data_IF_589773466451
#
_entry.id   IF_589773466451
#
_cell.length_a   1.000
_cell.length_b   1.000
_cell.length_c   1.000
_cell.angle_alpha   90.00
_cell.angle_beta   90.00
_cell.angle_gamma   90.00
#
_symmetry.space_group_name_H-M   'P 1'
#
loop_
_entity.id
_entity.type
_entity.pdbx_description
1 polymer ?
#
# COMPACT_ATOMS: atom_id res chain seq x y z
N UNK A 1 10.19 -65.37 32.01
CA UNK A 1 8.73 -65.27 32.22
C UNK A 1 9.08 -63.52 32.97
N UNK A 2 9.16 -62.67 32.10
CA UNK A 2 9.12 -61.40 32.61
C UNK A 2 8.89 -60.71 31.14
N UNK A 3 7.34 -60.13 31.73
CA UNK A 3 6.82 -59.03 30.42
C UNK A 3 7.00 -57.51 30.61
N UNK A 4 7.34 -57.60 29.69
CA UNK A 4 7.54 -55.83 29.57
C UNK A 4 6.61 -55.05 28.63
N UNK A 5 5.74 -54.48 29.66
CA UNK A 5 4.94 -53.63 29.08
C UNK A 5 5.41 -52.41 28.68
N UNK A 6 5.61 -52.28 27.08
CA UNK A 6 5.92 -50.93 26.72
C UNK A 6 4.93 -50.33 26.44
N UNK A 7 5.05 -49.21 27.23
CA UNK A 7 3.32 -48.42 27.17
C UNK A 7 4.02 -46.98 26.20
N UNK A 8 3.21 -47.13 24.98
CA UNK A 8 3.44 -46.30 23.91
C UNK A 8 2.56 -45.16 24.33
N UNK A 9 3.50 -43.88 24.75
CA UNK A 9 2.75 -42.57 24.60
C UNK A 9 2.10 -41.89 23.08
N UNK A 10 1.02 -42.01 22.57
CA UNK A 10 1.15 -41.06 21.62
C UNK A 10 0.94 -39.40 22.06
N UNK A 11 2.01 -38.66 21.79
CA UNK A 11 2.34 -37.60 21.54
C UNK A 11 1.63 -36.74 20.29
N UNK A 12 -0.08 -36.71 20.15
CA UNK A 12 -0.70 -36.07 19.47
C UNK A 12 0.05 -34.42 19.57
N UNK A 13 0.82 -34.03 18.64
CA UNK A 13 1.13 -32.91 18.71
C UNK A 13 0.13 -32.16 17.73
N UNK A 14 -0.58 -31.07 18.78
CA UNK A 14 -0.92 -30.13 17.70
C UNK A 14 -0.50 -29.51 17.39
N UNK A 15 -0.44 -29.18 16.23
CA UNK A 15 -0.38 -28.15 15.20
C UNK A 15 -1.33 -26.99 14.91
N UNK A 16 -1.08 -26.53 15.91
CA UNK A 16 -2.44 -25.01 15.88
C UNK A 16 -1.89 -24.28 14.92
N UNK A 17 -2.64 -24.33 13.72
CA UNK A 17 -2.19 -23.74 12.73
C UNK A 17 -2.77 -22.10 12.99
N UNK A 18 -1.80 -21.22 13.10
CA UNK A 18 -2.49 -19.74 13.50
C UNK A 18 -2.99 -19.55 12.26
N UNK A 19 -4.37 -19.49 11.94
CA UNK A 19 -4.74 -18.79 10.76
C UNK A 19 -4.62 -17.15 11.18
N UNK A 20 -3.66 -16.52 10.20
CA UNK A 20 -3.78 -14.65 9.96
C UNK A 20 -4.34 -14.63 9.05
N UNK A 21 -5.61 -14.68 9.84
CA UNK A 21 -6.61 -13.51 8.94
C UNK A 21 -5.88 -12.22 8.75
N UNK A 22 -5.14 -12.17 7.84
CA UNK A 22 -4.75 -11.08 7.03
C UNK A 22 -5.91 -10.51 5.96
N UNK A 23 -6.10 -9.42 5.86
CA UNK A 23 -6.64 -9.20 4.32
C UNK A 23 -5.77 -9.55 3.45
N UNK A 24 -6.80 -10.44 2.51
CA UNK A 24 -5.49 -10.45 1.19
C UNK A 24 -5.58 -9.22 0.16
N UNK A 25 -4.53 -9.11 -0.08
CA UNK A 25 -4.37 -7.81 -1.25
C UNK A 25 -4.97 -8.44 -2.16
N UNK A 26 -5.58 -7.64 -3.08
CA UNK A 26 -6.10 -7.66 -4.33
C UNK A 26 -5.06 -6.70 -5.55
N UNK A 27 -4.73 -6.29 -5.05
CA UNK A 27 -3.44 -5.59 -6.33
C UNK A 27 -2.67 -5.00 -4.39
N UNK A 28 -1.53 -4.97 -5.30
CA UNK A 28 -0.47 -4.22 -4.06
C UNK A 28 1.20 -4.08 -5.55
N UNK A 29 1.17 -3.01 -5.85
CA UNK A 29 2.44 -2.98 -7.06
C UNK A 29 3.02 -1.71 -6.41
N UNK A 30 4.53 -1.53 -6.36
CA UNK A 30 5.11 -0.71 -5.99
C UNK A 30 6.37 -0.59 -7.19
N UNK A 31 6.43 0.74 -7.76
CA UNK A 31 7.13 1.50 -8.22
C UNK A 31 8.09 1.86 -7.97
N UNK A 32 9.66 1.34 -8.03
CA UNK A 32 10.79 1.74 -7.69
C UNK A 32 11.11 3.52 -8.23
N UNK A 33 11.53 4.51 -7.75
CA UNK A 33 12.04 5.76 -8.17
C UNK A 33 13.31 5.93 -8.35
N UNK A 34 13.75 6.81 -9.49
CA UNK A 34 15.07 6.73 -9.58
C UNK A 34 16.31 6.92 -8.58
N UNK A 35 17.28 6.54 -8.13
CA UNK A 35 18.02 7.21 -7.28
C UNK A 35 18.22 8.59 -6.83
N UNK A 36 18.19 9.16 -7.97
CA UNK A 36 18.65 11.11 -8.40
C UNK A 36 17.74 11.89 -7.83
N UNK A 37 16.65 10.91 -7.43
CA UNK A 37 15.46 11.69 -7.25
C UNK A 37 13.93 11.84 -8.10
N UNK A 38 12.60 11.62 -7.52
CA UNK A 38 11.50 11.97 -8.55
C UNK A 38 11.07 13.10 -8.83
N UNK A 39 11.33 13.48 -10.22
CA UNK A 39 10.65 14.55 -11.18
C UNK A 39 9.27 14.61 -11.15
N UNK A 40 8.86 16.13 -10.93
CA UNK A 40 7.72 16.35 -10.87
C UNK A 40 6.99 15.63 -12.38
N UNK A 41 7.73 15.95 -13.69
CA UNK A 41 7.09 15.14 -15.21
C UNK A 41 7.35 13.73 -15.13
N UNK A 42 7.66 12.88 -13.97
CA UNK A 42 7.72 11.53 -13.95
C UNK A 42 6.51 10.86 -13.44
N UNK A 43 5.11 10.70 -13.86
CA UNK A 43 4.17 10.18 -13.21
C UNK A 43 4.25 8.81 -13.54
N UNK A 44 4.02 8.13 -12.10
CA UNK A 44 3.55 6.74 -12.00
C UNK A 44 2.49 6.60 -12.24
N UNK A 45 2.30 5.09 -12.65
CA UNK A 45 0.99 4.60 -13.32
C UNK A 45 1.06 3.07 -12.82
N UNK A 46 -0.62 3.04 -12.77
CA UNK A 46 -0.61 1.50 -12.09
C UNK A 46 -2.14 1.08 -12.50
N UNK A 47 -1.79 -0.38 -13.34
CA UNK A 47 -3.31 -0.90 -14.24
C UNK A 47 -3.98 -2.35 -13.24
N UNK A 48 -4.24 -1.49 -12.10
CA UNK A 48 -5.10 -3.02 -11.61
C UNK A 48 -5.92 -3.77 -12.26
N UNK A 49 -5.58 -4.72 -12.01
CA UNK A 49 -6.74 -6.29 -12.30
C UNK A 49 -7.63 -6.33 -11.46
N UNK A 50 -8.38 -6.21 -11.37
CA UNK A 50 -9.95 -6.33 -10.29
C UNK A 50 -10.25 -7.31 -10.84
N UNK A 51 -10.53 -8.87 -9.83
CA UNK A 51 -11.64 -10.00 -10.23
C UNK A 51 -12.76 -9.45 -10.25
N UNK A 52 -13.41 -8.54 -9.32
CA UNK A 52 -14.98 -8.19 -9.25
C UNK A 52 -15.07 -6.89 -9.36
N UNK A 53 -16.24 -6.34 -9.84
CA UNK A 53 -16.70 -4.87 -10.17
C UNK A 53 -18.00 -4.96 -9.14
N UNK A 54 -18.29 -5.76 -8.37
CA UNK A 54 -19.65 -5.92 -7.61
C UNK A 54 -18.96 -5.61 -6.27
N UNK A 55 -18.29 -6.22 -5.78
CA UNK A 55 -17.47 -5.96 -4.38
C UNK A 55 -17.12 -4.38 -4.59
N UNK A 56 -16.68 -4.01 -2.41
CA UNK A 56 -16.51 -2.70 -2.22
C UNK A 56 -15.13 -2.75 -2.21
N UNK A 57 -14.06 -1.88 -2.41
CA UNK A 57 -12.72 -1.74 -2.25
C UNK A 57 -11.86 -0.43 -1.15
N UNK A 58 -11.64 -0.73 -0.42
CA UNK A 58 -10.27 0.21 0.03
C UNK A 58 -8.81 0.10 -0.68
N UNK A 59 -9.10 2.02 -0.77
CA UNK A 59 -7.78 1.87 -1.78
C UNK A 59 -6.87 2.93 -0.96
N UNK A 60 -5.59 2.28 -1.18
CA UNK A 60 -4.28 2.81 -0.25
C UNK A 60 -3.46 3.45 -1.69
N UNK A 61 -2.99 4.96 -0.85
CA UNK A 61 -1.65 5.00 -1.37
C UNK A 61 -0.62 4.68 -0.52
N UNK A 62 0.57 3.73 -1.23
CA UNK A 62 1.37 3.29 -0.22
C UNK A 62 2.57 4.22 -0.93
N UNK A 63 3.63 4.65 0.15
CA UNK A 63 4.41 5.51 0.40
C UNK A 63 6.09 4.71 0.74
N UNK A 64 7.16 4.78 0.04
CA UNK A 64 8.56 4.28 0.78
C UNK A 64 9.47 5.51 0.89
N UNK A 65 10.04 5.61 1.85
CA UNK A 65 11.05 6.75 1.63
C UNK A 65 12.32 6.59 3.34
N UNK A 66 13.18 7.14 2.82
CA UNK A 66 14.34 7.45 4.01
C UNK A 66 14.55 8.60 4.39
N UNK A 67 16.06 8.93 5.41
CA UNK A 67 16.46 10.12 5.72
C UNK A 67 17.29 10.63 4.73
N UNK A 68 17.20 10.72 3.58
CA UNK A 68 17.29 11.77 2.71
C UNK A 68 16.01 12.86 2.34
N UNK A 69 15.06 12.59 2.43
CA UNK A 69 13.88 13.50 2.62
C UNK A 69 13.88 14.20 3.43
N UNK A 70 13.55 15.74 2.41
CA UNK A 70 14.06 17.08 3.18
C UNK A 70 12.42 17.51 4.07
N UNK A 71 11.63 17.11 3.68
CA UNK A 71 10.59 17.74 3.93
C UNK A 71 9.29 16.79 5.11
N UNK A 72 8.60 17.58 5.88
CA UNK A 72 7.70 16.46 6.63
C UNK A 72 6.43 16.21 5.82
N UNK A 73 6.29 16.56 4.70
CA UNK A 73 5.19 16.53 4.24
C UNK A 73 5.23 15.76 2.86
N UNK A 74 4.41 15.12 1.82
CA UNK A 74 4.65 15.11 0.53
C UNK A 74 3.24 15.47 -0.14
N UNK A 75 3.11 16.43 -1.10
CA UNK A 75 2.02 16.63 -2.31
C UNK A 75 1.84 15.84 -3.42
N UNK A 76 1.08 15.24 -3.52
CA UNK A 76 0.53 14.24 -4.37
C UNK A 76 -0.92 14.37 -5.46
N UNK A 77 -0.59 14.35 -6.85
CA UNK A 77 -2.07 14.43 -7.39
C UNK A 77 -2.26 12.56 -7.61
N UNK A 78 -3.31 12.09 -7.25
CA UNK A 78 -3.82 10.82 -7.69
C UNK A 78 -4.96 11.04 -8.46
N UNK A 79 -4.92 10.54 -9.54
CA UNK A 79 -5.61 10.77 -11.11
C UNK A 79 -6.17 9.19 -10.81
N UNK A 80 -7.70 9.11 -10.81
CA UNK A 80 -8.06 7.57 -10.95
C UNK A 80 -9.44 8.02 -12.11
N UNK A 81 -9.99 6.71 -12.87
CA UNK A 81 -11.91 6.94 -13.23
C UNK A 81 -12.23 6.02 -11.83
N UNK A 82 -13.39 7.32 -11.99
CA UNK A 82 -14.72 7.14 -10.68
C UNK A 82 -15.66 5.53 -11.19
N UNK A 83 -16.56 5.46 -10.28
CA UNK A 83 -17.64 4.28 -10.71
C UNK A 83 -18.03 4.59 -11.79
N UNK A 84 -18.18 5.86 -12.38
CA UNK A 84 -19.24 5.64 -13.75
C UNK A 84 -17.72 6.42 -14.88
N UNK A 85 -16.94 6.22 -14.48
CA UNK A 85 -15.73 6.34 -15.53
C UNK A 85 -15.15 7.56 -16.02
N UNK A 86 -15.65 8.48 -14.83
CA UNK A 86 -15.28 9.63 -15.05
C UNK A 86 -13.83 10.10 -14.64
N UNK A 87 -13.05 10.82 -14.88
CA UNK A 87 -11.58 10.83 -14.95
C UNK A 87 -11.55 11.82 -13.55
N UNK A 88 -11.13 11.69 -12.26
CA UNK A 88 -11.24 12.45 -10.85
C UNK A 88 -9.63 12.47 -10.66
N UNK A 89 -9.24 13.48 -10.07
CA UNK A 89 -7.72 14.22 -9.50
C UNK A 89 -8.06 14.46 -8.16
N UNK A 90 -7.32 13.94 -7.37
CA UNK A 90 -7.27 14.20 -5.90
C UNK A 90 -5.76 15.12 -5.42
N UNK A 91 -5.86 16.03 -4.50
CA UNK A 91 -4.87 16.48 -3.89
C UNK A 91 -4.85 15.93 -2.76
N UNK A 92 -3.43 15.05 -2.41
CA UNK A 92 -3.54 14.09 -1.38
C UNK A 92 -2.08 14.76 -0.61
N UNK A 93 -2.25 15.34 0.68
CA UNK A 93 -1.38 15.43 1.32
C UNK A 93 -0.82 14.25 2.54
N UNK A 94 0.30 13.78 1.94
CA UNK A 94 1.08 12.62 2.96
C UNK A 94 1.82 12.82 4.35
N UNK A 95 1.54 13.53 5.30
CA UNK A 95 2.19 13.53 6.67
C UNK A 95 3.52 12.42 6.64
N UNK A 96 4.71 12.62 6.20
CA UNK A 96 5.80 11.85 6.55
C UNK A 96 6.35 11.66 8.25
N UNK A 97 6.02 12.88 8.63
CA UNK A 97 6.86 12.95 9.93
C UNK A 97 5.71 13.64 10.87
N UNK A 98 6.43 13.75 11.88
CA UNK A 98 5.39 14.84 13.29
C UNK A 98 6.08 15.79 13.47
N UNK A 99 5.59 16.71 13.84
CA UNK A 99 6.20 18.12 14.51
C UNK A 99 7.38 18.17 14.48
N UNK A 100 7.78 17.35 15.48
CA UNK A 100 9.24 17.00 16.05
C UNK A 100 10.53 16.79 14.75
N UNK A 101 9.89 16.06 14.00
CA UNK A 101 10.39 15.65 12.67
C UNK A 101 10.65 14.39 12.85
N UNK A 102 10.00 13.47 13.83
CA UNK A 102 9.88 12.03 13.29
C UNK A 102 9.07 11.44 12.55
N UNK A 103 9.80 10.60 11.72
CA UNK A 103 9.11 9.81 10.75
C UNK A 103 7.97 9.17 11.12
N UNK A 104 7.23 8.85 10.79
CA UNK A 104 5.37 8.40 10.77
C UNK A 104 5.98 7.28 10.22
N UNK A 105 4.81 6.01 10.45
CA UNK A 105 5.09 4.25 9.85
C UNK A 105 5.56 3.75 10.60
N UNK A 106 5.62 2.49 9.82
CA UNK A 106 6.62 1.38 10.08
C UNK A 106 8.14 1.33 9.24
N UNK A 107 8.92 1.29 9.90
CA UNK A 107 10.41 1.17 9.44
C UNK A 107 11.23 -0.18 9.83
N UNK A 108 12.16 -0.24 8.63
CA UNK A 108 13.10 -1.08 8.45
C UNK A 108 14.39 -0.10 8.53
N UNK A 109 15.01 -0.46 9.22
CA UNK A 109 16.80 -0.08 8.97
C UNK A 109 16.50 1.59 8.80
N UNK A 110 17.14 2.36 7.95
CA UNK A 110 16.21 3.58 7.14
C UNK A 110 15.62 3.75 6.06
N UNK A 111 14.82 2.95 6.10
CA UNK A 111 13.56 3.25 5.64
C UNK A 111 12.12 3.18 6.48
N UNK A 112 11.38 3.94 5.84
CA UNK A 112 9.65 3.82 6.42
C UNK A 112 8.47 3.63 5.02
N UNK A 113 7.97 3.25 5.58
CA UNK A 113 6.54 2.72 4.83
C UNK A 113 5.73 3.50 5.20
N UNK A 114 4.72 4.08 4.77
CA UNK A 114 3.71 4.14 5.15
C UNK A 114 2.37 4.48 3.94
N UNK A 115 1.39 4.20 4.42
CA UNK A 115 0.40 3.64 3.61
C UNK A 115 -0.99 5.17 3.83
N UNK A 116 -1.38 5.29 3.70
CA UNK A 116 -2.64 6.63 3.02
C UNK A 116 -3.94 6.86 2.43
N UNK A 117 -4.90 6.75 3.38
CA UNK A 117 -6.24 5.56 2.24
C UNK A 117 -6.51 6.99 1.52
N UNK A 118 -7.46 6.62 0.36
CA UNK A 118 -7.43 7.22 -0.74
C UNK A 118 -8.73 7.05 -0.68
N UNK A 119 -9.62 6.22 -0.80
CA UNK A 119 -11.13 5.33 -0.62
C UNK A 119 -11.65 4.69 -0.02
N UNK A 120 -12.19 4.53 0.98
CA UNK A 120 -12.80 3.67 1.73
C UNK A 120 -14.15 3.10 0.80
N UNK A 121 -14.48 1.90 0.50
CA UNK A 121 -16.09 1.94 -0.20
C UNK A 121 -15.53 2.03 -1.90
N UNK A 122 -14.49 2.18 -2.41
CA UNK A 122 -14.75 2.05 -4.04
C UNK A 122 -15.23 1.51 -4.82
N UNK A 123 -15.95 1.83 -5.64
CA UNK A 123 -16.38 0.16 -6.72
C UNK A 123 -15.21 0.71 -8.11
N UNK A 124 -15.23 -0.60 -8.69
CA UNK A 124 -14.41 -0.53 -10.13
C UNK A 124 -15.67 -0.36 -11.13
N UNK A 125 -15.76 0.47 -12.18
CA UNK A 125 -16.82 -0.02 -13.46
C UNK A 125 -16.02 -1.49 -14.07
N UNK A 126 -17.33 -2.32 -14.39
CA UNK A 126 -17.03 -3.28 -15.17
C UNK A 126 -16.02 -2.89 -16.69
N UNK A 127 -16.33 -2.35 -17.16
CA UNK A 127 -16.13 -2.25 -18.32
C UNK A 127 -14.66 -2.04 -19.05
N UNK A 128 -13.71 -0.73 -18.02
CA UNK A 128 -12.82 -0.35 -18.48
C UNK A 128 -11.05 -0.60 -17.82
N UNK A 129 -10.50 -0.53 -18.52
CA UNK A 129 -9.06 -0.44 -17.70
C UNK A 129 -8.92 0.18 -16.38
N UNK A 130 -8.98 0.17 -15.65
CA UNK A 130 -8.76 0.95 -14.00
C UNK A 130 -6.98 1.17 -14.30
N UNK A 131 -6.98 2.68 -13.96
CA UNK A 131 -5.78 3.33 -14.10
C UNK A 131 -5.75 4.16 -12.80
N UNK A 132 -4.46 4.28 -12.55
CA UNK A 132 -4.11 5.10 -11.33
C UNK A 132 -2.58 6.13 -11.56
N UNK A 133 -3.10 7.16 -11.58
CA UNK A 133 -1.41 8.10 -11.92
C UNK A 133 -0.62 8.53 -10.81
N UNK A 134 0.30 8.81 -10.05
CA UNK A 134 0.54 9.07 -8.90
C UNK A 134 1.56 10.13 -9.39
N UNK A 135 1.20 11.45 -9.09
CA UNK A 135 2.35 12.61 -9.48
C UNK A 135 3.08 13.38 -8.17
N UNK A 136 4.07 13.61 -8.17
CA UNK A 136 4.21 14.63 -6.99
C UNK A 136 4.12 15.87 -7.32
N UNK A 137 3.98 17.06 -6.54
CA UNK A 137 3.41 18.22 -6.72
C UNK A 137 4.04 19.38 -5.61
N UNK A 138 4.97 18.96 -5.20
CA UNK A 138 6.16 19.46 -4.25
C UNK A 138 7.08 20.96 -5.36
N UNK A 139 6.90 22.05 -4.52
CA UNK A 139 7.44 23.27 -5.45
C UNK A 139 8.34 23.04 -5.76
N UNK A 140 9.81 21.87 -5.33
CA UNK A 140 10.88 21.49 -6.27
C UNK A 140 10.51 20.85 -7.53
N UNK A 141 11.02 20.74 -8.18
CA UNK A 141 11.14 20.17 -9.72
C UNK A 141 11.11 18.37 -10.07
N UNK A 142 12.31 18.40 -8.60
CA UNK A 142 13.07 17.30 -8.20
C UNK A 142 13.65 16.90 -6.51
N UNK A 143 12.09 15.89 -5.92
CA UNK A 143 13.01 15.81 -5.07
C UNK A 143 13.32 14.32 -3.98
N UNK A 144 14.40 14.21 -3.68
CA UNK A 144 14.83 12.84 -3.20
C UNK A 144 14.39 12.25 -1.58
N UNK A 145 14.94 11.41 -1.74
CA UNK A 145 14.50 10.22 -0.25
C UNK A 145 13.48 9.98 -0.22
N UNK A 146 12.60 9.98 -1.54
CA UNK A 146 11.48 8.85 -1.82
C UNK A 146 11.66 7.99 -2.89
N UNK A 147 11.68 6.71 -2.15
CA UNK A 147 12.03 4.98 -3.19
C UNK A 147 11.35 5.08 -3.81
N UNK A 148 9.48 4.51 -3.37
CA UNK A 148 9.20 4.31 -4.04
C UNK A 148 7.44 4.44 -3.52
N UNK A 149 7.23 4.16 -4.59
CA UNK A 149 5.12 4.79 -4.89
C UNK A 149 4.32 3.26 -5.14
N UNK A 150 3.47 3.56 -4.55
CA UNK A 150 2.59 2.12 -4.54
C UNK A 150 0.85 2.17 -4.28
N UNK A 151 0.28 1.48 -5.06
CA UNK A 151 -1.28 1.95 -4.78
C UNK A 151 -1.61 0.01 -4.37
N UNK A 152 -1.97 -0.04 -3.31
CA UNK A 152 -3.01 -1.63 -2.62
C UNK A 152 -4.11 -1.64 -2.62
N UNK A 153 -4.83 -2.42 -3.00
CA UNK A 153 -6.37 -2.44 -3.41
C UNK A 153 -6.95 -3.76 -1.99
N UNK A 154 -7.33 -3.76 -1.09
CA UNK A 154 -8.22 -4.68 -0.40
C UNK A 154 -9.75 -4.33 -0.45
N UNK A 155 -10.48 -5.56 -0.16
CA UNK A 155 -11.65 -6.09 0.13
C UNK A 155 -11.96 -5.17 0.80
N UNK A 156 -13.24 -4.13 1.29
CA UNK A 156 -13.62 -3.67 1.89
C UNK A 156 -14.66 -4.12 2.97
N UNK A 157 -14.20 -3.86 4.13
CA UNK A 157 -15.32 -4.69 5.09
C UNK A 157 -16.02 -3.08 5.88
N UNK A 158 -17.18 -4.06 5.49
CA UNK A 158 -18.45 -3.24 6.53
C UNK A 158 -18.26 -3.79 7.83
N UNK A 159 -17.94 -2.40 8.63
CA UNK A 159 -17.52 -2.19 10.22
C UNK A 159 -19.26 -2.38 10.89
#
# INVERSE_FOLDING_TARGET
>A
MWRNLVNTGIVCLLLGGTVSCGRTDVYNEFNTLPKNGWFKRDVQRFTPEVPDTVNRYDVYLSLRHNGDYTYRNLWLFVSYNDEGGVLKTDTVNCELADEFGRWSGGGWGSYYQQEVLLNDDFRFSGEKEHVFTVQQVMRDDRIRGISDVGIRIVPHEEK
#
